data_IF_715140240122
#
_entry.id   IF_715140240122
#
_cell.length_a   1.000
_cell.length_b   1.000
_cell.length_c   1.000
_cell.angle_alpha   90.00
_cell.angle_beta   90.00
_cell.angle_gamma   90.00
#
_symmetry.space_group_name_H-M   'P 1'
#
loop_
_entity.id
_entity.type
_entity.pdbx_description
1 polymer ?
#
# COMPACT_ATOMS: atom_id res chain seq x y z
N UNK A 1 26.35 -11.28 7.75
CA UNK A 1 25.32 -9.97 7.91
C UNK A 1 25.00 -9.87 6.80
N UNK A 2 25.54 -9.24 5.49
CA UNK A 2 25.06 -8.58 4.59
C UNK A 2 24.72 -10.06 3.92
N UNK A 3 25.19 -11.38 3.75
CA UNK A 3 24.43 -12.37 2.94
C UNK A 3 22.98 -12.65 3.23
N UNK A 4 22.79 -12.27 4.71
CA UNK A 4 21.60 -12.65 5.38
C UNK A 4 20.46 -11.51 5.38
N UNK A 5 20.62 -10.17 4.75
CA UNK A 5 20.05 -9.13 4.64
C UNK A 5 19.75 -8.74 2.84
N UNK A 6 20.01 -10.09 1.73
CA UNK A 6 19.95 -9.89 0.53
C UNK A 6 18.55 -10.11 0.54
N UNK A 7 18.24 -11.72 0.53
CA UNK A 7 16.69 -12.27 0.76
C UNK A 7 15.77 -11.07 1.50
N UNK A 8 15.85 -10.22 2.65
CA UNK A 8 15.32 -9.68 3.20
C UNK A 8 14.93 -8.23 2.22
N UNK A 9 15.86 -8.01 1.91
CA UNK A 9 15.81 -6.77 0.92
C UNK A 9 15.40 -6.64 -0.51
N UNK A 10 15.38 -8.57 -1.07
CA UNK A 10 14.52 -8.89 -1.86
C UNK A 10 13.28 -8.63 -1.71
N UNK A 11 12.93 -8.90 -0.56
CA UNK A 11 11.20 -8.95 -0.63
C UNK A 11 10.77 -7.76 -0.26
N UNK A 12 11.55 -6.77 0.47
CA UNK A 12 11.48 -5.78 0.64
C UNK A 12 11.44 -4.99 -0.97
N UNK A 13 12.14 -5.21 -1.49
CA UNK A 13 11.85 -4.33 -2.82
C UNK A 13 10.41 -4.86 -3.86
N UNK A 14 10.28 -5.87 -3.82
CA UNK A 14 9.00 -6.41 -4.18
C UNK A 14 7.83 -5.89 -3.52
N UNK A 15 8.22 -5.89 -2.26
CA UNK A 15 7.20 -4.89 -1.33
C UNK A 15 6.80 -3.74 -2.29
N UNK A 16 7.84 -3.02 -2.09
CA UNK A 16 7.81 -1.56 -2.69
C UNK A 16 7.24 -0.87 -4.07
N UNK A 17 7.47 -2.15 -5.17
CA UNK A 17 7.25 -2.37 -6.33
C UNK A 17 5.55 -2.41 -6.23
N UNK A 18 4.41 -3.01 -5.35
CA UNK A 18 3.56 -3.91 -4.91
C UNK A 18 3.27 -2.37 -4.95
N UNK A 19 3.37 -1.81 -3.79
CA UNK A 19 3.21 -0.22 -3.18
C UNK A 19 3.06 0.79 -4.78
N UNK A 20 3.76 0.70 -5.16
CA UNK A 20 3.96 1.07 -6.45
C UNK A 20 2.77 1.23 -7.91
N UNK A 21 2.51 -0.25 -7.74
CA UNK A 21 1.15 -0.78 -8.68
C UNK A 21 0.12 -0.35 -7.93
N UNK A 22 0.10 -0.19 -6.50
CA UNK A 22 -1.46 0.51 -5.53
C UNK A 22 -1.27 1.54 -6.27
N UNK A 23 -0.38 2.83 -6.26
CA UNK A 23 -0.54 4.09 -6.52
C UNK A 23 -1.23 4.61 -7.93
N UNK A 24 -0.31 3.28 -8.54
CA UNK A 24 -1.07 3.88 -9.94
C UNK A 24 -2.43 3.19 -10.43
N UNK A 25 -3.21 2.26 -9.72
CA UNK A 25 -4.37 1.43 -9.43
C UNK A 25 -5.26 2.74 -8.83
N UNK A 26 -4.69 3.36 -7.76
CA UNK A 26 -5.51 4.25 -7.08
C UNK A 26 -5.77 5.85 -7.90
N UNK A 27 -4.20 5.74 -8.63
CA UNK A 27 -4.45 7.38 -9.54
C UNK A 27 -5.47 7.30 -11.03
N UNK A 28 -5.25 6.37 -11.25
CA UNK A 28 -5.91 5.64 -12.55
C UNK A 28 -7.90 5.65 -12.05
N UNK A 29 -7.93 4.97 -11.16
CA UNK A 29 -9.28 5.15 -10.72
C UNK A 29 -9.76 6.14 -10.26
N UNK A 30 -9.25 7.39 -9.64
CA UNK A 30 -9.39 8.27 -9.40
C UNK A 30 -9.43 9.60 -10.87
N UNK A 31 -8.35 9.44 -11.48
CA UNK A 31 -8.69 10.03 -12.83
C UNK A 31 -9.94 9.72 -13.62
N UNK A 32 -10.12 8.20 -13.35
CA UNK A 32 -11.57 7.30 -14.38
C UNK A 32 -12.92 8.38 -13.31
N UNK A 33 -12.17 9.11 -12.56
CA UNK A 33 -13.85 9.36 -11.44
C UNK A 33 -14.23 8.04 -10.61
N UNK A 34 -13.91 6.95 -10.99
CA UNK A 34 -14.10 5.57 -10.95
C UNK A 34 -14.49 5.65 -8.74
N UNK A 35 -15.11 6.95 -8.44
CA UNK A 35 -15.73 6.79 -7.13
C UNK A 35 -16.94 5.81 -6.30
N UNK A 36 -16.94 4.73 -6.41
CA UNK A 36 -17.83 3.85 -5.92
C UNK A 36 -17.38 2.91 -4.51
N UNK A 37 -18.29 2.23 -3.97
CA UNK A 37 -18.01 1.49 -3.07
C UNK A 37 -16.97 0.43 -3.14
N UNK A 38 -17.54 -0.31 -4.49
CA UNK A 38 -16.68 -1.67 -4.67
C UNK A 38 -15.62 -0.91 -5.18
N UNK A 39 -15.01 -0.27 -5.30
CA UNK A 39 -13.66 -0.18 -5.68
C UNK A 39 -12.95 0.43 -4.39
N UNK A 40 -13.32 0.95 -3.25
CA UNK A 40 -13.01 1.34 -1.96
C UNK A 40 -13.09 -0.17 -1.23
N UNK A 41 -13.38 -0.92 -0.99
CA UNK A 41 -13.96 -2.66 -0.67
C UNK A 41 -12.49 -3.28 -1.48
N UNK A 42 -11.97 -3.30 -2.81
CA UNK A 42 -11.21 -3.65 -3.52
C UNK A 42 -9.76 -3.57 -3.23
N UNK A 43 -9.52 -1.97 -3.56
CA UNK A 43 -8.42 -0.95 -2.77
C UNK A 43 -8.11 -1.76 -1.35
N UNK A 44 -8.98 -1.22 -0.46
CA UNK A 44 -8.79 -1.61 1.20
C UNK A 44 -8.53 -3.10 1.32
N UNK A 45 -9.02 -4.13 0.68
CA UNK A 45 -8.08 -5.41 0.46
C UNK A 45 -7.15 -5.27 0.02
N UNK A 46 -6.80 -4.82 -0.77
CA UNK A 46 -5.49 -4.81 -1.54
C UNK A 46 -4.23 -4.67 -0.56
N UNK A 47 -4.77 -3.43 -0.07
CA UNK A 47 -3.72 -2.43 0.96
C UNK A 47 -3.49 -3.75 2.39
N UNK A 48 -4.62 -4.08 2.64
CA UNK A 48 -4.44 -5.16 3.50
C UNK A 48 -3.29 -6.57 3.41
N UNK A 49 -3.62 -6.90 2.13
CA UNK A 49 -2.48 -7.36 1.63
C UNK A 49 -1.25 -7.06 1.70
N UNK A 50 -0.90 -6.11 1.57
CA UNK A 50 0.55 -5.25 1.25
C UNK A 50 0.79 -5.29 2.92
N UNK A 51 -0.31 -4.92 3.73
CA UNK A 51 -0.08 -4.40 5.27
C UNK A 51 0.70 -6.02 5.74
N UNK A 52 0.01 -6.98 5.68
CA UNK A 52 -0.03 -8.23 5.78
C UNK A 52 1.51 -9.08 5.62
N UNK A 53 2.03 -8.57 4.66
CA UNK A 53 3.14 -8.87 3.92
C UNK A 53 4.39 -8.00 4.27
N UNK A 54 4.38 -7.10 4.59
CA UNK A 54 4.97 -6.06 5.08
C UNK A 54 5.64 -6.68 6.98
N UNK A 55 4.57 -7.23 7.69
CA UNK A 55 4.57 -7.48 8.93
C UNK A 55 5.39 -8.97 8.66
N UNK A 56 4.94 -9.95 7.63
CA UNK A 56 5.52 -11.08 7.55
C UNK A 56 6.83 -10.68 7.77
N UNK A 57 7.24 -9.72 6.32
CA UNK A 57 8.73 -9.72 6.10
C UNK A 57 9.37 -9.04 7.71
N UNK A 58 8.80 -8.69 7.97
CA UNK A 58 9.43 -7.76 9.21
C UNK A 58 9.81 -8.66 10.52
N UNK A 59 9.00 -9.83 10.93
CA UNK A 59 9.07 -10.90 11.53
C UNK A 59 10.01 -11.80 11.14
N UNK A 60 10.52 -11.98 9.84
CA UNK A 60 11.79 -12.35 9.52
C UNK A 60 13.24 -11.50 9.37
N UNK A 61 13.18 -10.07 9.84
CA UNK A 61 14.08 -9.16 9.80
C UNK A 61 14.67 -9.47 11.00
N UNK A 62 15.95 -9.96 11.13
CA UNK A 62 16.27 -10.02 12.71
C UNK A 62 17.34 -9.08 12.68
N UNK A 63 17.96 -8.59 11.53
CA UNK A 63 19.06 -7.80 11.16
C UNK A 63 19.27 -6.51 10.77
N UNK A 64 18.02 -5.96 10.76
CA UNK A 64 17.41 -4.75 9.79
C UNK A 64 17.73 -4.58 8.97
N UNK A 65 17.49 -5.34 7.84
CA UNK A 65 17.79 -5.06 6.36
C UNK A 65 17.51 -3.27 6.07
N UNK A 66 18.24 -3.00 5.64
CA UNK A 66 18.19 -1.39 5.24
C UNK A 66 16.97 -1.25 4.21
N UNK A 67 16.00 -1.40 3.81
CA UNK A 67 15.26 -1.67 3.03
C UNK A 67 13.86 -1.37 3.66
N UNK A 68 13.67 -1.74 5.17
CA UNK A 68 13.07 -1.96 6.08
C UNK A 68 12.36 -0.62 6.49
N UNK A 69 12.75 0.19 6.75
CA UNK A 69 12.43 1.64 7.01
C UNK A 69 11.78 2.61 6.02
N UNK A 70 12.12 2.35 4.88
CA UNK A 70 11.50 3.06 3.17
C UNK A 70 10.43 2.29 2.80
N UNK A 71 10.10 0.71 3.39
CA UNK A 71 9.09 0.25 3.11
C UNK A 71 7.98 0.27 3.91
N UNK A 72 8.06 0.66 5.23
CA UNK A 72 7.65 1.48 6.23
C UNK A 72 6.79 2.52 5.68
N UNK A 73 7.77 3.14 5.07
CA UNK A 73 6.80 5.14 5.13
C UNK A 73 6.29 4.91 3.53
N UNK A 74 6.99 3.44 2.78
CA UNK A 74 5.60 3.66 1.36
C UNK A 74 4.54 3.15 1.65
N UNK A 75 4.26 2.28 2.66
CA UNK A 75 3.29 1.63 3.53
C UNK A 75 1.80 2.48 3.80
N UNK A 76 2.89 3.39 4.33
CA UNK A 76 2.18 4.81 5.32
C UNK A 76 1.55 6.04 4.00
N UNK A 77 2.15 5.75 2.91
CA UNK A 77 1.51 6.48 1.94
C UNK A 77 0.84 5.76 1.13
N UNK A 78 0.90 4.62 0.61
CA UNK A 78 -0.37 3.73 0.48
C UNK A 78 -1.78 4.01 1.19
N UNK A 79 -1.37 3.81 2.81
CA UNK A 79 -2.69 4.23 3.44
C UNK A 79 -2.99 5.40 3.51
N UNK A 80 -2.45 6.36 3.43
CA UNK A 80 -2.68 7.89 3.47
C UNK A 80 -3.52 8.08 1.86
N UNK A 81 -3.10 7.66 0.55
CA UNK A 81 -3.98 7.91 -0.49
C UNK A 81 -5.02 6.96 -0.37
N UNK A 82 -5.08 5.81 0.24
CA UNK A 82 -5.93 5.05 0.52
C UNK A 82 -7.29 5.85 0.99
N UNK A 83 -6.78 6.42 2.05
CA UNK A 83 -8.07 7.16 3.31
C UNK A 83 -8.48 8.82 2.31
N UNK A 84 -7.45 9.27 1.28
CA UNK A 84 -7.71 10.51 0.13
C UNK A 84 -8.94 10.07 -0.34
N UNK A 85 -8.57 9.01 -1.45
CA UNK A 85 -9.75 8.44 -1.66
C UNK A 85 -11.42 7.53 -0.99
N UNK A 86 -11.01 7.10 -0.22
CA UNK A 86 -11.79 6.96 0.57
C UNK A 86 -12.80 8.54 1.16
N UNK A 87 -12.15 9.09 1.35
CA UNK A 87 -12.80 10.88 1.38
C UNK A 87 -13.28 11.03 0.47
N UNK A 88 -13.15 10.86 -0.80
CA UNK A 88 -13.18 11.66 -2.05
C UNK A 88 -15.23 10.34 -2.36
N UNK A 89 -14.91 9.39 -2.28
CA UNK A 89 -16.19 8.45 -2.59
C UNK A 89 -16.87 8.78 -1.44
N UNK A 90 -17.17 9.27 -0.03
CA UNK A 90 -18.06 9.56 0.82
C UNK A 90 -18.28 11.28 0.83
N UNK A 91 -16.85 12.16 0.56
CA UNK A 91 -18.03 13.31 -0.13
C UNK A 91 -18.76 13.68 -1.33
N UNK A 92 -18.64 12.67 -2.04
CA UNK A 92 -19.25 12.46 -3.44
C UNK A 92 -20.66 11.80 -3.29
N UNK A 93 -20.81 11.05 -2.14
CA UNK A 93 -22.08 10.05 -1.71
C UNK A 93 -23.09 11.00 -1.28
N UNK A 94 -22.13 11.59 -0.05
CA UNK A 94 -22.89 12.53 0.79
C UNK A 94 -23.59 13.83 0.21
N UNK A 95 -23.03 14.21 -0.74
CA UNK A 95 -23.31 15.33 -1.68
C UNK A 95 -24.57 14.87 -2.82
N UNK A 96 -25.14 13.77 -2.26
CA UNK A 96 -26.43 13.39 -3.69
C UNK A 96 -27.62 13.44 -2.90
N UNK A 97 -27.93 13.70 -0.98
CA UNK A 97 -28.68 13.89 -0.64
C UNK A 97 -29.48 15.28 -0.54
#
# INVERSE_FOLDING_TARGET
MELFNQDRDTEYKELLEKCDDFFREIEKETQGKNFVFAELEENEAEYQKLEEWLNKIMLRDFFNAPLKKQSEEKLGKCKQILNDFSEAIYRKNNEIE
#
